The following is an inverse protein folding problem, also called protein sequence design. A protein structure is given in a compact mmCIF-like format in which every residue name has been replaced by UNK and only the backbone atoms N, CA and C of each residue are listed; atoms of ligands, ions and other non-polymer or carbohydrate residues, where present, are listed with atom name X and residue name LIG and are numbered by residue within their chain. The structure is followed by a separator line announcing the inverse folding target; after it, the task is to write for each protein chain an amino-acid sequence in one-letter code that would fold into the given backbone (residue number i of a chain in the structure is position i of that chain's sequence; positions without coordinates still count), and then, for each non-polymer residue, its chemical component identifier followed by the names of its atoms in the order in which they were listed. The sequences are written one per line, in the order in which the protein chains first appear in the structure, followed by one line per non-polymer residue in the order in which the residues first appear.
data_IF_568494752774
#
_entry.id   IF_568494752774
#
_cell.length_a   1.000
_cell.length_b   1.000
_cell.length_c   1.000
_cell.angle_alpha   90.00
_cell.angle_beta   90.00
_cell.angle_gamma   90.00
#
_symmetry.space_group_name_H-M   'P 1'
#
loop_
_entity.id
_entity.type
_entity.pdbx_description
1 polymer ?
#
# COMPACT_ATOMS: atom_id res chain seq x y z
N UNK A 1 -0.10 -16.60 18.00
CA UNK A 1 0.26 -14.64 17.86
C UNK A 1 2.54 -15.09 18.10
N UNK A 2 2.30 -14.80 17.55
CA UNK A 2 4.03 -14.83 17.82
C UNK A 2 4.44 -13.44 18.09
N UNK A 3 5.10 -13.39 19.25
CA UNK A 3 5.17 -12.15 20.41
C UNK A 3 6.73 -11.30 20.20
N UNK A 4 6.14 -10.21 19.26
CA UNK A 4 6.90 -8.90 18.77
C UNK A 4 7.07 -8.22 19.74
N UNK A 5 7.77 -7.83 20.43
CA UNK A 5 8.41 -6.97 21.19
C UNK A 5 8.83 -5.40 20.98
N UNK A 6 8.70 -4.05 21.70
CA UNK A 6 8.82 -2.58 21.19
C UNK A 6 9.90 -2.55 21.73
N UNK A 7 10.95 -2.14 20.62
CA UNK A 7 12.23 -1.39 21.18
C UNK A 7 11.78 0.02 21.45
N UNK A 8 10.93 0.58 20.57
CA UNK A 8 11.00 1.94 20.92
C UNK A 8 9.47 2.52 21.59
N UNK A 9 9.54 3.36 22.19
CA UNK A 9 8.77 4.06 23.23
C UNK A 9 6.92 4.06 22.63
N UNK A 10 7.22 5.01 21.29
CA UNK A 10 5.98 4.65 20.33
C UNK A 10 6.34 4.70 18.64
N UNK A 11 5.49 4.83 17.89
CA UNK A 11 5.73 5.06 16.70
C UNK A 11 6.63 6.05 15.96
N UNK A 12 6.40 6.96 16.49
CA UNK A 12 7.21 8.45 15.91
C UNK A 12 8.31 8.30 15.98
N UNK A 13 8.32 7.44 17.64
CA UNK A 13 9.87 7.12 17.83
C UNK A 13 10.74 6.07 16.70
N UNK A 14 10.14 5.25 16.92
CA UNK A 14 10.47 4.16 15.77
C UNK A 14 10.82 4.45 14.64
N UNK A 15 9.38 5.57 13.95
CA UNK A 15 9.96 5.65 12.76
C UNK A 15 10.88 6.99 12.32
N UNK A 16 11.14 7.91 13.65
CA UNK A 16 12.30 8.92 13.98
C UNK A 16 13.50 8.47 13.81
N UNK A 17 14.20 6.97 14.06
CA UNK A 17 15.28 6.38 14.21
C UNK A 17 15.55 5.28 12.96
N UNK A 18 14.38 4.91 12.72
CA UNK A 18 14.64 3.55 11.28
C UNK A 18 14.21 4.56 9.81
N UNK A 19 13.52 5.84 9.81
CA UNK A 19 13.35 6.52 8.62
C UNK A 19 13.53 5.96 7.21
N UNK A 20 13.92 4.89 6.42
CA UNK A 20 13.99 4.98 4.81
C UNK A 20 13.63 5.68 4.07
N UNK A 21 14.65 6.65 3.81
CA UNK A 21 14.75 7.91 2.56
C UNK A 21 14.84 7.40 1.19
N UNK A 22 15.58 5.98 1.00
CA UNK A 22 15.71 5.65 -0.08
C UNK A 22 14.69 4.55 -0.76
N UNK A 23 14.16 4.02 -2.01
CA UNK A 23 13.25 3.42 -1.95
C UNK A 23 14.11 1.94 -3.17
N UNK A 24 13.68 0.99 -2.99
CA UNK A 24 14.52 -0.14 -3.50
C UNK A 24 14.54 -0.08 -4.76
N UNK A 25 15.53 -0.68 -5.11
CA UNK A 25 16.23 -0.73 -6.79
C UNK A 25 14.80 -0.53 -7.88
N UNK A 26 14.55 -2.17 -7.87
CA UNK A 26 13.89 -2.38 -9.09
C UNK A 26 11.93 -1.70 -8.85
N UNK A 27 11.82 -1.13 -7.48
CA UNK A 27 10.43 -0.75 -6.85
C UNK A 27 10.63 0.56 -7.93
N UNK A 28 11.61 1.67 -7.66
CA UNK A 28 12.13 2.36 -8.17
C UNK A 28 11.79 2.75 -9.39
N UNK A 29 12.55 2.11 -10.43
CA UNK A 29 12.25 1.65 -11.94
C UNK A 29 11.13 1.70 -12.24
N UNK A 30 9.94 0.66 -11.56
CA UNK A 30 8.63 0.27 -11.39
C UNK A 30 8.27 1.62 -11.93
N UNK A 31 8.03 2.57 -10.50
CA UNK A 31 7.70 3.46 -10.22
C UNK A 31 8.13 4.98 -11.40
N UNK A 32 9.15 4.82 -11.83
CA UNK A 32 9.69 5.97 -13.01
C UNK A 32 9.10 5.44 -14.41
N UNK A 33 9.17 4.32 -14.67
CA UNK A 33 8.27 3.55 -15.96
C UNK A 33 6.83 4.00 -16.12
N UNK A 34 6.26 4.13 -14.34
CA UNK A 34 5.26 4.06 -14.26
C UNK A 34 4.55 5.91 -14.24
N UNK A 35 5.12 6.63 -14.25
CA UNK A 35 4.90 7.98 -13.84
C UNK A 35 4.59 9.17 -14.31
N UNK A 36 3.94 8.34 -16.22
CA UNK A 36 3.45 9.25 -16.67
C UNK A 36 1.87 8.93 -17.03
N UNK A 37 1.58 7.86 -15.96
CA UNK A 37 0.33 7.32 -16.15
C UNK A 37 -0.72 8.62 -15.29
N UNK A 38 -0.27 9.57 -14.57
CA UNK A 38 -1.41 10.22 -14.10
C UNK A 38 -1.48 11.36 -15.29
N UNK A 39 -0.13 11.71 -16.06
CA UNK A 39 -0.76 12.78 -16.77
C UNK A 39 -1.38 12.53 -18.36
N UNK A 40 -1.31 11.02 -18.64
CA UNK A 40 -1.91 10.23 -19.47
C UNK A 40 -3.42 10.37 -19.19
N UNK A 41 -4.05 10.04 -17.64
CA UNK A 41 -5.27 10.16 -17.24
C UNK A 41 -5.82 8.64 -17.13
N UNK A 42 -4.79 8.15 -17.53
CA UNK A 42 -5.30 6.37 -17.27
C UNK A 42 -4.28 5.41 -17.32
N UNK A 43 -4.20 4.02 -16.95
CA UNK A 43 -3.29 2.74 -17.20
C UNK A 43 -3.78 1.94 -18.15
N UNK A 44 -3.23 1.46 -18.90
CA UNK A 44 -3.55 0.37 -19.91
C UNK A 44 -3.57 -0.96 -18.59
N UNK A 45 -4.21 -2.49 -19.31
CA UNK A 45 -3.87 -3.48 -18.77
C UNK A 45 -2.64 -3.71 -18.59
N UNK A 46 -1.73 -3.62 -19.94
CA UNK A 46 -0.24 -3.91 -19.20
C UNK A 46 0.55 -3.49 -18.34
N UNK A 47 0.12 -1.75 -18.17
CA UNK A 47 0.65 -0.93 -16.95
C UNK A 47 -0.31 -1.80 -15.63
N UNK A 48 -1.32 -1.93 -15.61
CA UNK A 48 -2.30 -2.95 -14.90
C UNK A 48 -1.82 -3.88 -14.22
N UNK A 49 -1.40 -5.00 -15.41
CA UNK A 49 -0.52 -6.01 -15.40
C UNK A 49 0.86 -5.77 -14.52
N UNK A 50 1.20 -4.90 -14.66
CA UNK A 50 2.83 -5.16 -14.20
C UNK A 50 2.36 -4.29 -12.72
N UNK A 51 1.62 -3.36 -12.16
CA UNK A 51 1.36 -2.96 -11.07
C UNK A 51 0.72 -4.40 -9.89
N UNK A 52 0.03 -5.00 -10.43
CA UNK A 52 -0.63 -6.36 -10.20
C UNK A 52 0.36 -7.58 -9.59
N UNK A 53 1.37 -7.40 -10.32
CA UNK A 53 2.00 -8.22 -9.99
C UNK A 53 3.49 -7.92 -9.49
N UNK A 54 3.68 -6.72 -9.46
CA UNK A 54 4.30 -6.35 -8.20
C UNK A 54 4.19 -6.86 -6.64
N UNK A 55 2.60 -6.47 -6.77
CA UNK A 55 2.16 -6.64 -5.33
C UNK A 55 2.11 -8.52 -5.04
N UNK A 56 2.22 -9.45 -6.37
CA UNK A 56 2.70 -10.23 -5.97
C UNK A 56 1.49 -11.46 -6.88
N UNK A 57 2.10 -12.43 -7.62
CA UNK A 57 1.13 -13.30 -8.81
C UNK A 57 0.12 -13.99 -8.39
N UNK A 58 -0.55 -13.91 -6.99
CA UNK A 58 -1.20 -15.06 -6.42
C UNK A 58 -2.37 -15.05 -7.36
N UNK A 59 -3.47 -14.16 -7.48
CA UNK A 59 -4.61 -14.08 -8.86
C UNK A 59 -3.89 -13.80 -10.16
N UNK A 60 -3.16 -13.90 -10.48
CA UNK A 60 -2.64 -13.69 -12.20
C UNK A 60 -3.67 -13.85 -12.86
N UNK A 61 -4.19 -14.90 -12.92
CA UNK A 61 -5.27 -15.81 -13.63
C UNK A 61 -6.87 -15.12 -13.75
N UNK A 62 -7.11 -14.15 -12.30
CA UNK A 62 -8.19 -12.89 -12.28
C UNK A 62 -7.62 -11.71 -13.07
N UNK A 63 -6.22 -11.31 -12.99
CA UNK A 63 -6.17 -10.16 -12.90
C UNK A 63 -5.65 -10.30 -14.79
N UNK A 64 -5.77 -11.08 -15.43
CA UNK A 64 -5.53 -11.64 -16.78
C UNK A 64 -6.94 -11.52 -17.30
N UNK A 65 -7.84 -11.84 -16.35
CA UNK A 65 -9.18 -11.63 -16.94
C UNK A 65 -9.98 -10.36 -17.30
N UNK A 66 -9.81 -9.59 -16.89
CA UNK A 66 -10.07 -8.07 -17.17
C UNK A 66 -10.02 -7.87 -18.45
N UNK A 67 -10.76 -7.07 -19.28
CA UNK A 67 -10.64 -6.70 -20.35
C UNK A 67 -9.57 -5.07 -20.42
N UNK A 68 -8.93 -4.73 -21.98
CA UNK A 68 -8.23 -3.25 -21.59
C UNK A 68 -9.63 -2.45 -21.57
N UNK A 69 -10.56 -2.92 -22.51
CA UNK A 69 -11.58 -1.27 -22.35
C UNK A 69 -11.83 -1.14 -20.59
N UNK A 70 -12.33 -2.59 -20.19
CA UNK A 70 -12.38 -2.08 -18.81
C UNK A 70 -11.79 -1.70 -17.46
N UNK A 71 -10.53 -2.18 -17.76
CA UNK A 71 -9.23 -1.37 -16.76
C UNK A 71 -8.66 -0.29 -17.90
N UNK A 72 -8.99 0.59 -18.56
CA UNK A 72 -8.67 2.18 -18.83
C UNK A 72 -10.27 2.55 -18.62
N UNK A 73 -10.96 2.29 -18.19
CA UNK A 73 -12.26 2.82 -17.95
C UNK A 73 -12.28 2.93 -16.92
N UNK A 74 -11.86 2.33 -15.87
CA UNK A 74 -11.82 2.03 -14.27
C UNK A 74 -10.53 3.19 -14.03
N UNK A 75 -9.72 2.80 -14.51
CA UNK A 75 -8.62 3.85 -14.49
C UNK A 75 -8.81 5.41 -14.68
N UNK A 76 -9.42 5.74 -15.36
CA UNK A 76 -9.70 7.04 -15.70
C UNK A 76 -10.77 7.84 -14.42
N UNK A 77 -11.73 6.92 -14.10
CA UNK A 77 -12.97 6.99 -13.33
C UNK A 77 -11.86 7.17 -12.21
N UNK A 78 -10.86 6.37 -11.50
CA UNK A 78 -9.72 6.54 -10.26
C UNK A 78 -9.10 7.84 -10.62
N UNK A 79 -8.31 8.48 -11.68
CA UNK A 79 -7.88 9.26 -11.64
C UNK A 79 -8.80 10.72 -11.55
N UNK A 80 -10.04 10.74 -11.99
CA UNK A 80 -10.62 11.94 -12.30
C UNK A 80 -11.32 11.74 -10.42
N UNK A 81 -11.47 10.61 -9.86
CA UNK A 81 -12.32 11.84 -8.63
C UNK A 81 -11.18 11.90 -7.36
N UNK A 82 -11.79 12.93 -6.69
CA UNK A 82 -11.22 13.15 -5.91
C UNK A 82 -11.21 12.64 -4.08
N UNK A 83 -12.22 12.11 -4.04
CA UNK A 83 -12.84 11.46 -3.29
C UNK A 83 -11.63 9.93 -3.06
N UNK A 84 -10.79 9.26 -2.13
CA UNK A 84 -10.29 8.28 -1.67
C UNK A 84 -10.55 6.77 -1.54
N UNK A 85 -11.87 6.93 -0.99
CA UNK A 85 -12.89 5.65 -0.68
C UNK A 85 -13.21 5.51 -2.14
N UNK A 86 -13.45 6.54 -2.91
CA UNK A 86 -13.93 6.05 -4.17
C UNK A 86 -12.74 5.45 -4.89
N UNK A 87 -11.28 5.88 -5.03
CA UNK A 87 -10.22 5.36 -5.45
C UNK A 87 -9.99 4.07 -5.44
N UNK A 88 -10.49 3.06 -4.08
CA UNK A 88 -10.19 2.00 -3.78
C UNK A 88 -10.99 0.80 -4.62
N UNK A 89 -12.40 1.70 -3.89
CA UNK A 89 -13.93 0.71 -4.52
C UNK A 89 -13.90 0.93 -6.25
N UNK A 90 -13.50 1.88 -6.71
CA UNK A 90 -13.09 1.56 -8.08
C UNK A 90 -12.13 0.53 -8.73
N UNK A 91 -10.92 0.45 -7.74
CA UNK A 91 -9.93 0.18 -7.88
C UNK A 91 -10.21 -1.83 -7.76
N UNK A 92 -10.80 -1.81 -6.66
CA UNK A 92 -11.69 -3.50 -5.95
C UNK A 92 -12.42 -3.85 -6.96
N UNK A 93 -13.18 -3.11 -7.95
CA UNK A 93 -14.20 -3.64 -8.52
C UNK A 93 -13.64 -4.67 -9.78
N UNK A 94 -12.22 -4.70 -10.01
CA UNK A 94 -11.46 -5.40 -10.94
C UNK A 94 -10.97 -6.62 -10.59
N UNK A 95 -11.77 -7.89 -10.78
CA UNK A 95 -11.10 -9.45 -11.01
C UNK A 95 -9.78 -9.14 -10.49
N UNK A 96 -9.52 -10.26 -9.27
CA UNK A 96 -8.33 -10.29 -8.75
C UNK A 96 -7.80 -9.34 -7.94
N UNK A 97 -8.65 -7.79 -7.54
CA UNK A 97 -7.85 -6.88 -6.88
C UNK A 97 -8.25 -6.42 -5.47
N UNK A 98 -7.96 -7.21 -4.24
CA UNK A 98 -8.23 -7.17 -3.14
C UNK A 98 -7.42 -5.40 -2.69
N UNK A 99 -7.99 -5.10 -1.84
CA UNK A 99 -8.02 -4.11 -0.84
C UNK A 99 -6.22 -3.67 -1.08
N UNK A 100 -5.34 -4.51 -0.59
CA UNK A 100 -4.19 -4.52 -0.73
C UNK A 100 -3.40 -4.31 -1.87
N UNK A 101 -4.30 -4.98 -3.18
CA UNK A 101 -3.98 -4.72 -4.36
C UNK A 101 -4.04 -3.19 -4.70
N UNK A 102 -5.22 -3.11 -4.39
CA UNK A 102 -5.52 -1.91 -4.90
C UNK A 102 -5.07 -0.71 -4.26
N UNK A 103 -4.41 -0.47 -3.00
CA UNK A 103 -3.49 0.34 -2.65
C UNK A 103 -2.52 0.48 -2.74
N UNK A 104 -1.63 -1.28 -3.48
CA UNK A 104 -0.20 -1.15 -3.78
C UNK A 104 -0.43 -0.02 -5.16
N UNK A 105 -1.65 -0.60 -6.24
CA UNK A 105 -1.49 0.27 -7.80
C UNK A 105 -1.59 1.97 -7.40
N UNK A 106 -2.38 2.30 -6.08
CA UNK A 106 -2.36 3.48 -5.76
C UNK A 106 -1.01 4.50 -5.51
N UNK A 107 -0.23 3.43 -5.03
CA UNK A 107 1.15 3.80 -4.50
C UNK A 107 2.35 3.88 -5.82
N UNK A 108 2.45 3.14 -6.47
CA UNK A 108 2.79 2.78 -7.78
C UNK A 108 2.28 3.75 -8.47
N UNK A 109 1.32 4.79 -8.46
CA UNK A 109 1.27 5.47 -9.15
C UNK A 109 1.37 7.06 -8.73
N UNK A 110 1.39 7.07 -7.08
CA UNK A 110 1.68 8.34 -6.42
C UNK A 110 2.42 8.19 -5.17
N UNK A 111 3.45 7.55 -5.43
CA UNK A 111 4.40 7.46 -4.06
C UNK A 111 4.55 8.27 -2.84
N UNK A 112 4.21 9.91 -3.12
CA UNK A 112 4.57 10.72 -1.92
C UNK A 112 3.18 10.88 -1.45
N UNK A 113 1.78 10.36 -2.11
CA UNK A 113 0.45 10.51 -1.48
C UNK A 113 -0.07 9.50 -0.82
N UNK A 114 0.38 7.82 -1.52
CA UNK A 114 -0.03 6.71 -0.89
C UNK A 114 1.43 5.55 -0.55
N UNK A 115 0.54 5.09 0.39
CA UNK A 115 1.03 3.65 0.78
C UNK A 115 0.49 2.16 0.35
N UNK A 116 1.32 1.10 0.72
CA UNK A 116 0.27 -0.11 0.70
C UNK A 116 0.02 -0.54 2.29
N UNK A 117 -1.34 -0.98 2.17
CA UNK A 117 -1.99 -1.33 3.28
C UNK A 117 -1.10 -3.16 3.06
N UNK A 118 -0.84 -3.46 4.25
CA UNK A 118 -0.16 -4.85 4.61
C UNK A 118 -0.41 -5.49 6.00
N UNK A 119 -0.56 -6.32 5.79
CA UNK A 119 -0.23 -7.41 7.48
C UNK A 119 0.72 -6.53 8.51
N UNK A 120 1.70 -6.51 8.03
CA UNK A 120 2.97 -6.15 8.43
C UNK A 120 2.94 -4.65 8.93
N UNK A 121 2.53 -3.97 8.63
CA UNK A 121 2.62 -2.33 8.68
C UNK A 121 1.26 -1.75 9.47
N UNK A 122 0.44 -2.83 9.30
CA UNK A 122 -0.65 -3.24 10.25
C UNK A 122 -0.77 -3.23 11.93
N UNK A 123 -0.13 -4.75 11.74
CA UNK A 123 0.34 -4.91 12.71
C UNK A 123 1.27 -4.62 14.11
N UNK A 124 2.21 -3.54 13.18
CA UNK A 124 3.19 -2.26 14.35
C UNK A 124 2.36 -1.76 14.14
N UNK A 125 1.25 -0.85 13.34
CA UNK A 125 0.23 0.01 13.98
C UNK A 125 -0.27 0.06 15.17
N UNK A 126 -1.15 -1.29 15.13
CA UNK A 126 -1.52 -1.75 16.15
C UNK A 126 -0.57 -2.17 17.44
N UNK A 127 0.48 -2.60 17.51
CA UNK A 127 1.31 -3.20 18.31
C UNK A 127 1.72 -1.14 18.95
N UNK A 128 1.83 -0.44 18.55
CA UNK A 128 2.66 1.01 19.03
C UNK A 128 0.80 1.52 19.24
N UNK A 129 -0.06 1.09 19.47
CA UNK A 129 -1.30 1.56 19.65
C UNK A 129 -1.96 2.52 18.59
N UNK A 130 -1.26 2.96 17.44
CA UNK A 130 -2.10 3.58 16.37
C UNK A 130 -2.88 3.11 15.50
N UNK A 131 -3.38 2.37 16.01
CA UNK A 131 -5.09 1.51 15.90
C UNK A 131 -4.88 0.54 16.90
N UNK A 132 -6.70 0.36 17.22
CA UNK A 132 -6.95 -0.77 17.45
C UNK A 132 -7.70 -1.51 17.55
N UNK A 133 -8.10 -2.09 16.09
CA UNK A 133 -8.41 -3.14 15.98
C UNK A 133 -8.14 -4.04 14.89
N UNK A 134 -7.97 -5.32 14.53
CA UNK A 134 -7.66 -6.08 13.53
C UNK A 134 -6.50 -6.07 14.20
N UNK A 135 -5.84 -6.88 15.14
CA UNK A 135 -4.29 -7.19 15.76
C UNK A 135 -3.37 -8.26 14.84
N UNK A 136 -4.36 -9.25 14.25
CA UNK A 136 -3.86 -10.41 13.01
C UNK A 136 -3.45 -9.49 12.01
N UNK A 137 -3.70 -8.19 11.29
CA UNK A 137 -3.64 -7.43 10.32
C UNK A 137 -4.59 -7.95 8.93
N UNK A 138 -5.90 -8.90 9.16
CA UNK A 138 -5.93 -9.49 7.96
C UNK A 138 -7.53 -9.20 7.60
N UNK A 139 -7.92 -9.23 6.47
CA UNK A 139 -9.61 -8.98 5.93
C UNK A 139 -9.75 -7.39 6.10
N UNK A 140 -8.93 -6.53 5.70
CA UNK A 140 -8.93 -5.32 5.28
C UNK A 140 -10.27 -4.81 4.79
N UNK A 141 -10.97 -3.93 5.49
CA UNK A 141 -12.11 -2.91 4.29
C UNK A 141 -11.85 -1.86 3.85
N UNK A 142 -12.63 -1.38 2.81
CA UNK A 142 -12.30 0.40 2.70
C UNK A 142 -11.85 1.23 4.36
N UNK A 143 -13.08 0.78 5.33
CA UNK A 143 -12.24 1.74 6.38
C UNK A 143 -11.41 1.88 6.70
N UNK A 144 -10.79 0.35 7.17
CA UNK A 144 -9.56 -0.10 7.36
C UNK A 144 -8.27 0.67 6.56
N UNK A 145 -8.31 0.64 5.05
CA UNK A 145 -7.32 1.37 4.19
C UNK A 145 -8.05 2.73 4.67
N UNK A 146 -8.52 3.44 4.75
CA UNK A 146 -9.11 4.98 4.88
C UNK A 146 -7.96 5.24 6.19
N UNK A 147 -8.57 4.83 7.45
CA UNK A 147 -7.50 4.85 8.71
C UNK A 147 -6.13 4.90 8.25
N UNK A 148 -5.75 3.92 8.11
CA UNK A 148 -4.34 3.38 7.40
C UNK A 148 -3.56 4.78 6.84
N UNK A 149 -4.31 4.96 6.00
CA UNK A 149 -4.00 6.00 5.04
C UNK A 149 -4.05 7.34 5.47
N UNK A 150 -5.07 8.17 6.36
CA UNK A 150 -4.64 8.89 7.60
C UNK A 150 -3.41 8.59 8.60
N UNK A 151 -3.31 7.87 8.87
CA UNK A 151 -1.97 7.23 9.86
C UNK A 151 -0.39 7.49 9.10
N UNK A 152 -0.38 6.72 8.04
CA UNK A 152 0.93 6.94 6.93
C UNK A 152 1.01 8.41 6.18
N UNK A 153 -0.09 9.28 5.89
CA UNK A 153 0.12 10.85 5.54
C UNK A 153 0.23 11.93 6.60
N UNK A 154 -0.17 11.69 7.94
CA UNK A 154 0.31 12.16 9.40
C UNK A 154 1.44 11.89 9.10
N UNK A 155 1.87 10.64 9.21
CA UNK A 155 3.74 10.51 9.97
C UNK A 155 4.55 11.30 8.48
N UNK A 156 3.73 11.24 7.45
CA UNK A 156 5.06 11.69 6.20
C UNK A 156 5.05 13.24 6.13
N UNK A 157 3.70 13.99 7.11
CA UNK A 157 4.00 15.09 6.96
C UNK A 157 4.76 15.15 8.36
N UNK A 158 4.63 14.95 9.23
CA UNK A 158 5.35 14.60 10.44
C UNK A 158 6.91 14.78 10.52
N UNK A 159 7.76 14.24 9.39
CA UNK A 159 8.65 13.37 8.86
C UNK A 159 9.26 14.31 7.98
N UNK A 160 8.62 14.96 6.98
CA UNK A 160 8.87 15.93 5.56
C UNK A 160 9.52 14.74 4.81
N UNK A 161 8.46 13.38 4.89
CA UNK A 161 8.55 12.46 3.83
C UNK A 161 7.11 11.79 3.51
N UNK A 162 7.75 10.87 2.26
CA UNK A 162 6.54 10.39 1.57
C UNK A 162 5.56 9.48 1.88
N UNK A 163 4.47 8.92 2.02
CA UNK A 163 3.63 8.14 2.17
C UNK A 163 4.16 6.84 2.11
N UNK A 164 4.72 6.62 1.08
CA UNK A 164 5.53 5.32 0.85
C UNK A 164 6.72 5.01 2.11
N UNK A 165 7.60 6.26 1.82
CA UNK A 165 8.85 6.11 2.95
C UNK A 165 8.29 5.70 4.08
N UNK A 166 6.50 5.99 4.69
CA UNK A 166 6.63 5.93 6.13
C UNK A 166 6.30 4.28 5.77
N UNK A 167 5.36 3.90 5.13
CA UNK A 167 5.10 2.55 5.26
C UNK A 167 5.81 1.75 4.89
N UNK A 168 7.08 1.83 4.21
CA UNK A 168 8.28 0.85 3.90
C UNK A 168 9.05 0.87 4.98
N UNK A 169 9.78 1.66 5.74
CA UNK A 169 10.23 2.05 6.98
C UNK A 169 9.13 0.92 7.94
N UNK A 170 8.06 0.90 8.42
CA UNK A 170 7.11 0.26 9.19
C UNK A 170 7.24 -1.53 7.91
N UNK A 171 7.22 -1.72 7.32
CA UNK A 171 7.40 -2.67 6.68
C UNK A 171 8.41 -4.03 6.78
N UNK A 172 9.54 -2.57 6.62
CA UNK A 172 11.05 -3.31 6.61
C UNK A 172 11.26 -3.51 8.15
N UNK A 173 10.99 -2.88 9.39
CA UNK A 173 11.21 -2.35 10.92
C UNK A 173 10.04 -4.05 11.26
N UNK A 174 9.01 -4.12 10.90
CA UNK A 174 8.55 -5.69 10.93
C UNK A 174 9.63 -6.67 11.02
N UNK A 175 9.71 -6.75 9.62
CA UNK A 175 10.54 -8.13 9.39
C UNK A 175 12.08 -8.27 10.16
N UNK A 176 12.39 -7.14 10.99
CA UNK A 176 13.23 -7.67 12.02
C UNK A 176 13.11 -7.70 13.20
N UNK A 177 11.89 -7.66 13.33
CA UNK A 177 11.45 -7.79 15.27
C UNK A 177 10.25 -9.37 14.76
N UNK A 178 9.90 -9.71 13.73
CA UNK A 178 9.21 -10.63 13.40
C UNK A 178 9.48 -12.09 13.73
N UNK A 179 9.40 -13.02 14.45
CA UNK A 179 9.66 -14.41 15.05
C UNK A 179 8.67 -14.96 14.14
N UNK A 180 9.04 -16.14 13.48
CA UNK A 180 8.20 -17.06 13.13
C UNK A 180 7.31 -17.02 11.66
N UNK A 181 6.28 -17.62 11.02
CA UNK A 181 5.81 -17.25 9.89
C UNK A 181 4.51 -16.82 10.14
N UNK A 182 4.20 -15.54 9.22
CA UNK A 182 3.02 -14.74 8.79
C UNK A 182 1.82 -15.51 8.74
N UNK A 183 1.91 -16.59 8.02
CA UNK A 183 0.90 -17.74 7.53
C UNK A 183 0.94 -19.06 8.35
N UNK A 184 0.61 -19.00 9.73
CA UNK A 184 0.52 -20.25 9.95
C UNK A 184 -0.73 -21.43 9.20
#
# INVERSE_FOLDING_TARGET
MTAMKKEYSNIQELIGNELLRREHGPTRELIARLRNIRRQGYFTKSQFLQMCHWKGPRPLKHYKSNSEDLVVLVSKKVLATEYEKRRIELLSSLKGVSIPVASAILMLIDPKKYGVIDIRVWQLLYLYGSVKTKPDGKNFSIANWYTYLMKIRYFASRFNASARQIERTLFEYHKTIQEGNLYD
#
